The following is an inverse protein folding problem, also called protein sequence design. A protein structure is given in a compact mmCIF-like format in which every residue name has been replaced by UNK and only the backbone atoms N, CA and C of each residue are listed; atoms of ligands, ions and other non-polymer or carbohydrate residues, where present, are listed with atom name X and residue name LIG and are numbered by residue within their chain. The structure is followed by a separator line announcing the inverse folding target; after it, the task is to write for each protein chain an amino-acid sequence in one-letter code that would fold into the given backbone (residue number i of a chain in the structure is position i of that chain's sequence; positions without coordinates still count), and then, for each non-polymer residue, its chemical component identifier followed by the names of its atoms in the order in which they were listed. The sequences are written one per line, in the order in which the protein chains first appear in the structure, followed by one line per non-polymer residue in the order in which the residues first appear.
data_IF_240936049969
#
_entry.id   IF_240936049969
#
_cell.length_a   1.000
_cell.length_b   1.000
_cell.length_c   1.000
_cell.angle_alpha   90.00
_cell.angle_beta   90.00
_cell.angle_gamma   90.00
#
_symmetry.space_group_name_H-M   'P 1'
#
loop_
_entity.id
_entity.type
_entity.pdbx_description
1 polymer ?
#
# COMPACT_ATOMS: atom_id res chain seq x y z
N UNK A 1 7.26 0.24 21.19
CA UNK A 1 8.19 0.44 20.01
C UNK A 1 7.71 1.38 19.42
N UNK A 2 8.77 2.11 19.10
CA UNK A 2 8.32 3.63 17.33
C UNK A 2 8.27 2.44 16.35
N UNK A 3 6.52 2.19 16.08
CA UNK A 3 6.43 1.21 14.65
C UNK A 3 7.00 2.06 14.12
N UNK A 4 5.99 2.97 13.38
CA UNK A 4 6.63 4.03 12.17
C UNK A 4 8.21 4.00 11.87
N UNK A 5 8.85 4.41 12.95
CA UNK A 5 10.10 4.70 12.70
C UNK A 5 11.00 3.24 12.73
N UNK A 6 10.77 1.80 12.99
CA UNK A 6 11.26 0.91 12.67
C UNK A 6 10.67 0.28 11.05
N UNK A 7 9.70 0.36 11.13
CA UNK A 7 9.01 0.15 9.50
C UNK A 7 9.13 0.93 9.12
N UNK A 8 9.28 2.17 8.39
CA UNK A 8 10.31 2.95 7.68
C UNK A 8 11.41 2.39 7.13
N UNK A 9 12.37 2.12 8.24
CA UNK A 9 13.93 1.48 8.35
C UNK A 9 13.84 -0.11 7.05
N UNK A 10 12.80 -0.78 8.19
CA UNK A 10 12.53 -2.11 7.78
C UNK A 10 12.09 -2.10 5.95
N UNK A 11 11.21 -1.45 5.49
CA UNK A 11 10.06 -1.39 4.42
C UNK A 11 11.23 -0.44 3.24
N UNK A 12 12.21 0.28 3.72
CA UNK A 12 12.70 1.02 3.10
C UNK A 12 13.80 0.18 2.22
N UNK A 13 14.33 -0.60 3.03
CA UNK A 13 15.59 -1.47 2.86
C UNK A 13 15.00 -1.96 1.41
N UNK A 14 13.56 -2.65 0.90
CA UNK A 14 13.58 -3.02 0.00
C UNK A 14 12.32 -2.21 -1.34
N UNK A 15 11.82 -1.15 -0.83
CA UNK A 15 10.94 -0.60 -1.12
C UNK A 15 11.19 0.93 -1.91
N UNK A 16 12.38 1.32 -1.39
CA UNK A 16 13.53 2.52 -2.12
C UNK A 16 13.85 2.20 -2.94
N UNK A 17 14.57 1.03 -3.14
CA UNK A 17 15.71 0.45 -4.63
C UNK A 17 14.06 0.14 -5.73
N UNK A 18 13.14 0.24 -5.51
CA UNK A 18 11.78 -0.29 -6.55
C UNK A 18 11.17 1.44 -6.60
N UNK A 19 11.95 2.10 -6.27
CA UNK A 19 11.41 3.65 -6.27
C UNK A 19 10.10 4.11 -5.77
N UNK A 20 10.16 3.68 -4.24
CA UNK A 20 9.52 4.28 -3.57
C UNK A 20 9.29 4.96 -2.42
N UNK A 21 9.15 6.09 -2.40
CA UNK A 21 9.82 7.02 -1.25
C UNK A 21 8.33 6.81 -0.41
N UNK A 22 8.97 7.29 1.52
CA UNK A 22 8.41 7.88 2.16
C UNK A 22 8.20 9.18 3.08
N UNK A 23 8.80 9.92 1.83
CA UNK A 23 9.30 11.34 2.68
C UNK A 23 8.28 12.34 2.76
N UNK A 24 7.23 12.09 2.10
CA UNK A 24 6.04 13.16 2.75
C UNK A 24 4.91 12.76 3.60
N UNK A 25 5.11 11.32 4.32
CA UNK A 25 4.59 10.57 4.65
C UNK A 25 4.66 10.96 5.87
N UNK A 26 3.60 11.01 7.36
CA UNK A 26 3.76 11.43 8.47
C UNK A 26 3.97 10.40 9.57
N UNK A 27 3.47 9.29 8.73
CA UNK A 27 3.45 7.54 9.31
C UNK A 27 4.88 6.81 8.88
N UNK A 28 4.14 5.98 8.66
CA UNK A 28 5.16 5.24 7.34
C UNK A 28 4.85 4.42 5.88
N UNK A 29 3.85 5.68 5.67
CA UNK A 29 3.25 5.02 4.08
C UNK A 29 4.47 5.34 2.99
N UNK A 30 4.58 4.41 2.47
CA UNK A 30 5.54 4.18 1.21
C UNK A 30 4.61 4.45 -0.38
N UNK A 31 4.80 5.61 -1.22
CA UNK A 31 3.94 5.51 -2.42
C UNK A 31 5.43 5.59 -3.44
N UNK A 32 4.80 5.77 -4.94
CA UNK A 32 5.50 5.45 -5.73
C UNK A 32 4.81 6.41 -6.99
N UNK A 33 4.78 7.27 -7.44
CA UNK A 33 4.37 7.80 -8.90
C UNK A 33 4.95 6.78 -10.29
N UNK A 34 3.83 6.48 -10.58
CA UNK A 34 3.93 5.09 -11.83
C UNK A 34 3.98 6.57 -13.18
N UNK A 35 2.99 7.71 -13.04
CA UNK A 35 2.68 8.46 -13.68
C UNK A 35 2.18 9.30 -12.69
N UNK A 36 1.79 10.66 -13.48
CA UNK A 36 1.22 12.07 -13.10
C UNK A 36 0.02 11.54 -12.35
N UNK A 37 -0.72 10.32 -13.64
CA UNK A 37 -1.77 10.48 -12.91
C UNK A 37 -2.52 8.37 -11.75
N UNK A 38 -1.11 7.75 -11.46
CA UNK A 38 -1.56 7.03 -10.94
C UNK A 38 -0.08 6.88 -10.09
N UNK A 39 -0.25 6.23 -8.69
CA UNK A 39 0.30 6.21 -7.55
C UNK A 39 0.20 4.77 -6.82
N UNK A 40 1.36 3.88 -6.81
CA UNK A 40 1.45 2.69 -6.22
C UNK A 40 1.72 3.36 -4.52
N UNK A 41 1.22 2.08 -3.38
CA UNK A 41 1.12 2.70 -1.84
C UNK A 41 1.41 1.36 -1.24
N UNK A 42 2.23 0.91 -0.71
CA UNK A 42 2.42 0.24 0.53
C UNK A 42 2.21 0.93 2.09
N UNK A 43 1.61 0.22 2.71
CA UNK A 43 0.88 1.20 3.77
C UNK A 43 0.96 0.02 4.76
N UNK A 44 2.47 -0.42 6.07
CA UNK A 44 2.44 -0.67 7.28
C UNK A 44 1.29 -0.43 7.97
N UNK A 45 0.36 -0.56 8.77
CA UNK A 45 -0.69 -0.09 9.50
C UNK A 45 -0.48 -0.43 10.92
N UNK A 46 0.31 -0.16 11.85
CA UNK A 46 -0.48 -0.62 13.49
C UNK A 46 -1.54 -0.91 13.78
N UNK A 47 -2.09 -1.72 14.14
CA UNK A 47 -3.65 -2.07 14.77
C UNK A 47 -3.73 -1.21 16.13
N UNK A 48 -4.32 -0.45 16.81
CA UNK A 48 -4.54 0.63 17.46
C UNK A 48 -5.20 0.00 18.79
N UNK A 49 -4.13 -0.02 19.79
CA UNK A 49 -3.80 -0.91 21.57
C UNK A 49 -3.70 -2.33 21.12
N UNK A 50 -3.30 -2.28 19.78
CA UNK A 50 -2.60 -4.24 19.77
C UNK A 50 -1.17 -4.19 19.11
N UNK A 51 -0.33 -5.23 19.42
CA UNK A 51 0.87 -5.65 18.92
C UNK A 51 1.03 -6.08 17.94
N UNK A 52 0.07 -5.67 17.07
CA UNK A 52 -0.23 -5.95 15.43
C UNK A 52 -0.14 -5.14 14.46
N UNK A 53 0.32 -6.04 13.33
CA UNK A 53 0.44 -4.61 12.13
C UNK A 53 -0.53 -5.27 10.87
N UNK A 54 -1.25 -4.68 10.07
CA UNK A 54 -1.41 -4.92 8.63
C UNK A 54 -0.57 -4.11 7.55
N UNK A 55 -0.80 -5.18 6.29
CA UNK A 55 0.18 -4.11 5.29
C UNK A 55 -0.51 -4.09 4.16
N UNK A 56 -1.07 -2.88 3.46
CA UNK A 56 -2.10 -2.55 2.67
C UNK A 56 -0.79 -2.21 1.67
N UNK A 57 -1.63 -2.76 0.35
CA UNK A 57 -1.04 -2.38 -1.45
C UNK A 57 -2.20 -2.12 -1.71
N UNK A 58 -1.91 -0.97 -2.50
CA UNK A 58 -3.15 -0.27 -3.06
C UNK A 58 -2.48 0.50 -4.19
N UNK A 59 -3.04 0.95 -5.51
CA UNK A 59 -3.11 1.98 -6.31
C UNK A 59 -4.03 3.10 -5.67
N UNK A 60 -3.65 4.31 -6.04
CA UNK A 60 -4.43 5.47 -5.95
C UNK A 60 -4.66 6.71 -6.98
N UNK A 61 -5.29 7.22 -8.18
CA UNK A 61 -5.13 8.18 -8.26
C UNK A 61 -5.04 10.14 -8.40
N UNK A 62 -4.98 10.88 -7.70
CA UNK A 62 -5.58 12.12 -7.92
C UNK A 62 -6.27 12.42 -9.18
N UNK A 63 -6.90 12.03 -9.56
CA UNK A 63 -7.89 11.89 -10.44
C UNK A 63 -9.58 11.48 -10.19
N UNK A 64 -9.23 10.24 -9.24
CA UNK A 64 -10.46 10.15 -8.18
C UNK A 64 -10.88 10.86 -7.49
N UNK A 65 -9.82 11.26 -6.75
CA UNK A 65 -10.40 12.49 -5.74
C UNK A 65 -9.76 13.83 -5.98
N UNK A 66 -9.86 14.09 -6.84
CA UNK A 66 -9.13 15.62 -7.32
C UNK A 66 -8.92 16.93 -5.94
N UNK A 67 -10.41 17.18 -5.05
CA UNK A 67 -10.58 18.08 -4.43
C UNK A 67 -9.82 17.67 -2.99
N UNK A 68 -9.88 16.59 -2.81
CA UNK A 68 -9.32 15.88 -1.26
C UNK A 68 -7.84 15.34 -1.92
N UNK A 69 -7.42 15.16 -2.67
CA UNK A 69 -5.32 14.63 -2.63
C UNK A 69 -4.52 15.37 -1.99
N UNK A 70 -4.46 16.75 -2.02
CA UNK A 70 -3.30 17.31 -1.30
C UNK A 70 -3.71 17.49 -0.30
N UNK A 71 -4.79 17.58 1.06
CA UNK A 71 -4.72 17.02 2.21
C UNK A 71 -4.91 15.77 2.94
N UNK A 72 -5.16 14.55 1.84
CA UNK A 72 -5.02 13.38 2.50
C UNK A 72 -3.42 12.47 2.08
N UNK A 73 -2.84 12.94 1.22
CA UNK A 73 -1.47 12.05 0.38
C UNK A 73 -0.40 12.48 1.56
N UNK A 74 -0.10 11.08 1.72
CA UNK A 74 -0.47 10.10 1.41
C UNK A 74 -1.08 9.19 2.37
N UNK A 75 -1.00 9.75 3.40
CA UNK A 75 -1.32 8.93 4.93
C UNK A 75 -2.83 8.84 4.81
N UNK A 76 -3.38 9.76 4.77
CA UNK A 76 -4.99 9.51 5.26
C UNK A 76 -6.11 9.25 3.77
N UNK A 77 -5.05 9.13 2.31
CA UNK A 77 -6.11 8.78 1.44
C UNK A 77 -7.06 7.72 1.43
N UNK A 78 -7.23 6.84 2.55
CA UNK A 78 -8.23 5.99 2.56
C UNK A 78 -7.96 4.71 1.56
N UNK A 79 -8.57 4.06 0.75
CA UNK A 79 -8.57 2.80 0.03
C UNK A 79 -10.05 3.30 -0.84
N UNK A 80 -10.04 4.45 -1.43
CA UNK A 80 -11.50 4.76 -1.97
C UNK A 80 -12.21 4.01 -3.06
N UNK A 81 -11.10 3.09 -3.80
CA UNK A 81 -11.04 2.06 -4.76
C UNK A 81 -12.07 0.80 -4.02
N UNK A 82 -12.60 0.48 -2.86
CA UNK A 82 -12.46 -0.45 -2.28
C UNK A 82 -12.02 -1.47 -2.38
N UNK A 83 -10.92 -1.61 -3.24
CA UNK A 83 -9.72 -2.67 -3.94
C UNK A 83 -9.54 -3.35 -3.02
N UNK A 84 -9.22 -4.77 -2.81
CA UNK A 84 -8.60 -5.63 -2.41
C UNK A 84 -6.68 -4.91 -2.24
N UNK A 85 -6.85 -4.94 -0.84
CA UNK A 85 -5.34 -4.35 -0.33
C UNK A 85 -4.84 -4.95 0.13
N UNK A 86 -5.22 -5.97 1.40
CA UNK A 86 -4.39 -6.73 2.52
C UNK A 86 -3.02 -7.30 1.61
N UNK A 87 -2.07 -7.30 1.94
CA UNK A 87 -0.75 -8.35 1.65
C UNK A 87 -1.02 -10.04 2.78
N UNK A 88 -1.45 -10.72 2.28
CA UNK A 88 -1.20 -12.04 2.77
C UNK A 88 0.20 -12.79 2.42
N UNK A 89 1.00 -13.37 3.25
CA UNK A 89 2.42 -14.21 3.04
C UNK A 89 1.84 -15.63 2.61
N UNK A 90 0.61 -15.85 2.12
CA UNK A 90 -0.03 -17.08 1.68
C UNK A 90 -0.92 -17.03 0.38
N UNK A 91 -1.38 -15.80 0.16
CA UNK A 91 -2.21 -15.66 -0.88
C UNK A 91 -2.32 -14.10 -2.03
N UNK A 92 -1.14 -13.53 -1.42
CA UNK A 92 -0.70 -12.31 -1.73
C UNK A 92 -1.90 -11.39 -1.77
N UNK A 93 -1.79 -10.50 -2.57
CA UNK A 93 -2.70 -9.42 -2.71
C UNK A 93 -4.50 -9.35 -2.89
N UNK A 94 -5.00 -9.50 -1.15
CA UNK A 94 -5.95 -9.57 -1.70
C UNK A 94 -7.55 -9.18 -0.58
N UNK A 95 -7.91 -9.27 -0.65
CA UNK A 95 -9.29 -8.99 0.73
C UNK A 95 -8.67 -9.62 2.21
N UNK A 96 -7.83 -10.76 2.29
CA UNK A 96 -7.71 -11.33 3.81
C UNK A 96 -6.74 -10.56 3.97
N UNK A 97 -6.92 -9.81 4.99
CA UNK A 97 -5.88 -9.11 6.22
C UNK A 97 -5.29 -10.35 6.78
N UNK A 98 -4.07 -10.65 7.07
CA UNK A 98 -2.94 -11.23 7.48
C UNK A 98 -2.83 -10.06 8.75
N UNK A 99 -2.22 -10.44 10.01
CA UNK A 99 -2.00 -9.59 11.22
C UNK A 99 -0.37 -10.28 11.64
N UNK A 100 0.61 -9.23 11.19
CA UNK A 100 2.12 -9.41 11.94
C UNK A 100 1.95 -8.99 13.25
N UNK A 101 2.75 -9.62 13.92
CA UNK A 101 2.98 -9.13 15.73
C UNK A 101 4.44 -8.69 15.19
N UNK A 102 4.33 -7.26 16.28
CA UNK A 102 5.31 -6.49 16.30
C UNK A 102 5.20 -5.82 17.81
N UNK A 103 5.12 -6.67 18.92
CA UNK A 103 5.08 -6.18 20.14
C UNK A 103 6.77 -5.65 20.65
N UNK A 104 7.69 -6.54 19.57
CA UNK A 104 9.41 -5.92 20.21
C UNK A 104 9.57 -5.63 18.76
N UNK A 105 10.64 -4.85 18.90
CA UNK A 105 11.57 -4.61 17.42
C UNK A 105 11.99 -5.83 17.24
N UNK A 106 13.18 -6.58 17.95
CA UNK A 106 12.85 -7.85 17.04
C UNK A 106 11.99 -8.98 17.30
N UNK A 107 11.21 -8.69 17.26
CA UNK A 107 10.04 -9.84 17.09
C UNK A 107 9.43 -8.98 15.41
N UNK A 108 9.52 -7.82 16.21
CA UNK A 108 9.11 -6.96 14.48
C UNK A 108 9.59 -7.60 13.41
N UNK A 109 11.77 -7.65 13.37
CA UNK A 109 11.78 -7.42 12.69
C UNK A 109 12.44 -8.85 12.21
N UNK A 110 12.37 -10.05 13.05
CA UNK A 110 12.24 -11.78 12.72
C UNK A 110 10.94 -11.67 11.89
N UNK A 111 9.66 -11.31 11.60
CA UNK A 111 8.64 -11.41 11.38
C UNK A 111 8.66 -10.90 10.08
N UNK A 112 9.15 -9.56 9.83
CA UNK A 112 9.29 -8.94 8.20
C UNK A 112 10.20 -9.63 7.86
N UNK A 113 11.54 -10.42 8.02
CA UNK A 113 12.34 -11.10 7.09
C UNK A 113 11.82 -12.34 6.58
N UNK A 114 11.14 -12.83 7.82
CA UNK A 114 10.63 -14.46 7.61
C UNK A 114 9.21 -14.45 6.74
N UNK A 115 8.05 -13.26 6.63
CA UNK A 115 7.21 -13.29 6.00
C UNK A 115 6.84 -12.19 4.99
N UNK A 116 6.79 -11.36 5.51
CA UNK A 116 6.42 -9.66 5.31
C UNK A 116 7.13 -9.67 3.65
N UNK A 117 8.19 -9.79 3.96
CA UNK A 117 9.37 -8.95 2.76
C UNK A 117 9.31 -10.13 1.80
N UNK A 118 9.55 -11.33 2.34
CA UNK A 118 9.28 -12.69 0.89
C UNK A 118 7.90 -12.11 0.06
N UNK A 119 6.40 -11.89 1.10
CA UNK A 119 5.61 -11.49 0.27
C UNK A 119 5.29 -10.11 -0.13
N UNK A 120 6.11 -9.07 0.39
CA UNK A 120 6.34 -8.12 -0.93
C UNK A 120 6.99 -8.25 -2.33
N UNK A 121 8.31 -9.15 -2.18
CA UNK A 121 8.89 -9.00 -3.27
C UNK A 121 7.66 -10.16 -4.29
N UNK A 122 7.61 -11.65 -3.70
CA UNK A 122 6.91 -12.08 -4.29
C UNK A 122 5.23 -11.98 -4.87
N UNK A 123 4.85 -11.19 -4.49
CA UNK A 123 3.52 -10.79 -4.39
C UNK A 123 2.95 -9.81 -4.94
N UNK A 124 3.30 -8.42 -3.96
CA UNK A 124 3.25 -7.04 -4.34
C UNK A 124 4.18 -6.33 -5.30
N UNK A 125 5.49 -6.96 -5.74
CA UNK A 125 5.80 -6.26 -6.97
C UNK A 125 5.07 -6.70 -8.56
N UNK A 126 4.70 -8.06 -8.55
CA UNK A 126 3.84 -8.29 -9.43
C UNK A 126 2.38 -7.93 -9.58
N UNK A 127 1.78 -6.88 -8.46
CA UNK A 127 0.40 -6.76 -8.40
C UNK A 127 0.86 -5.44 -8.43
N UNK A 128 2.01 -4.70 -8.60
CA UNK A 128 2.65 -3.30 -9.17
C UNK A 128 2.43 -3.57 -10.26
N UNK A 129 3.44 -4.19 -10.64
CA UNK A 129 3.49 -4.14 -12.08
C UNK A 129 2.29 -4.92 -13.10
N UNK A 130 1.80 -5.24 -13.12
CA UNK A 130 0.06 -5.52 -13.54
C UNK A 130 -0.72 -4.27 -13.67
N UNK A 131 -0.46 -3.03 -12.61
CA UNK A 131 -1.01 -1.59 -12.86
C UNK A 131 -0.44 -0.96 -12.91
N UNK A 132 -0.07 -0.43 -14.60
CA UNK A 132 0.78 0.40 -14.82
C UNK A 132 0.05 1.67 -15.26
N UNK A 133 -1.19 1.54 -15.19
CA UNK A 133 -2.62 2.89 -15.90
C UNK A 133 -3.42 2.64 -15.33
N UNK A 134 -4.19 3.79 -14.91
CA UNK A 134 -5.59 3.64 -14.81
C UNK A 134 -6.69 3.03 -15.77
N UNK A 135 -6.64 2.79 -16.94
CA UNK A 135 -7.03 2.17 -17.37
C UNK A 135 -7.49 0.34 -16.69
N UNK A 136 -5.37 0.08 -16.56
CA UNK A 136 -5.52 -1.55 -15.99
C UNK A 136 -5.81 -1.54 -14.69
N UNK A 137 -6.03 -0.94 -14.11
CA UNK A 137 -6.50 -0.31 -12.62
C UNK A 137 -8.41 -0.69 -12.32
N UNK A 138 -8.58 -0.44 -13.41
CA UNK A 138 -10.25 -0.44 -13.28
C UNK A 138 -11.20 -1.54 -12.99
N UNK A 139 -10.28 -2.99 -13.72
CA UNK A 139 -11.06 -4.46 -13.02
C UNK A 139 -10.54 -4.35 -11.59
N UNK A 140 -10.02 -3.93 -10.94
CA UNK A 140 -9.48 -4.22 -9.51
C UNK A 140 -10.21 -2.83 -8.49
N UNK A 141 -10.98 -1.69 -9.27
CA UNK A 141 -12.12 -1.03 -8.60
C UNK A 141 -13.17 -1.84 -8.09
N UNK A 142 -13.22 -1.66 -6.88
CA UNK A 142 -14.50 -2.61 -6.43
C UNK A 142 -15.74 -1.47 -6.31
N UNK A 143 -15.78 -0.69 -5.71
CA UNK A 143 -16.14 0.91 -5.85
C UNK A 143 -17.07 0.95 -7.08
N UNK A 144 -18.38 0.42 -7.72
CA UNK A 144 -18.75 1.34 -8.88
C UNK A 144 -18.84 2.63 -9.80
N UNK A 145 -18.73 3.56 -8.28
CA UNK A 145 -18.47 4.58 -8.51
C UNK A 145 -17.19 5.45 -8.89
N UNK A 146 -16.28 4.96 -8.67
CA UNK A 146 -14.84 4.99 -8.74
C UNK A 146 -14.42 4.50 -10.44
N UNK A 147 -15.26 3.06 -10.56
CA UNK A 147 -14.93 2.20 -11.37
C UNK A 147 -14.97 2.99 -12.97
N UNK A 148 -16.55 3.76 -12.94
CA UNK A 148 -16.80 4.46 -14.00
C UNK A 148 -16.15 5.53 -13.89
N UNK A 149 -15.78 6.10 -12.78
CA UNK A 149 -14.69 8.20 -12.96
C UNK A 149 -13.34 7.08 -13.57
N UNK A 150 -12.74 5.81 -13.55
CA UNK A 150 -11.79 5.59 -14.20
C UNK A 150 -12.02 5.20 -15.59
N UNK A 151 -13.07 4.72 -15.31
CA UNK A 151 -13.77 4.44 -16.88
C UNK A 151 -13.51 5.63 -17.90
N UNK A 152 -14.07 6.29 -17.66
CA UNK A 152 -14.82 7.51 -18.38
C UNK A 152 -13.40 8.35 -18.55
N UNK A 153 -12.03 8.30 -17.70
CA UNK A 153 -10.97 9.03 -18.17
C UNK A 153 -9.62 8.20 -19.09
N UNK A 154 -10.48 7.18 -19.04
CA UNK A 154 -9.40 6.03 -20.12
C UNK A 154 -10.23 6.35 -21.65
N UNK A 155 -11.28 6.55 -21.47
CA UNK A 155 -12.53 6.72 -23.30
C UNK A 155 -11.64 7.64 -23.85
#
# INVERSE_FOLDING_TARGET
MQFDKVAREAFGTILEPLGFSCSESQACTFYKAVSADLYHFVMPDQLHNLPKYDVKIFFHSPLLEPASWDDKFPDALGIPTESWSYLSSRSGVGPRQELFWCRTEEGFLRGFEEKVKPALLGFAVPYFDSVQTLGQAVPLIKSKHYAAVASALNA
#
